data_IF_361629070036
#
_entry.id   IF_361629070036
#
_cell.length_a   1.000
_cell.length_b   1.000
_cell.length_c   1.000
_cell.angle_alpha   90.00
_cell.angle_beta   90.00
_cell.angle_gamma   90.00
#
_symmetry.space_group_name_H-M   'P 1'
#
loop_
_entity.id
_entity.type
_entity.pdbx_description
1 polymer ?
#
# COMPACT_ATOMS: atom_id res chain seq x y z
N UNK A 1 -20.48 -10.29 -1.69
CA UNK A 1 -21.53 -9.08 -2.03
C UNK A 1 -21.79 -9.08 -3.63
N UNK A 2 -22.86 -9.15 -3.37
CA UNK A 2 -24.05 -8.73 -4.96
C UNK A 2 -24.28 -7.35 -4.54
N UNK A 3 -25.07 -7.08 -5.99
CA UNK A 3 -25.51 -5.47 -5.75
C UNK A 3 -26.37 -5.06 -4.58
N UNK A 4 -27.54 -6.34 -4.59
CA UNK A 4 -28.82 -6.27 -3.19
C UNK A 4 -27.82 -6.14 -2.32
N UNK A 5 -26.74 -7.03 -1.80
CA UNK A 5 -26.17 -6.85 -0.46
C UNK A 5 -25.93 -5.36 -0.58
N UNK A 6 -25.42 -4.58 -1.05
CA UNK A 6 -25.12 -3.46 -0.98
C UNK A 6 -25.83 -2.38 -0.55
N UNK A 7 -27.18 -2.59 -1.52
CA UNK A 7 -28.72 -2.18 -1.45
C UNK A 7 -28.97 -2.33 0.09
N UNK A 8 -28.48 -3.56 0.28
CA UNK A 8 -28.99 -3.72 2.09
C UNK A 8 -28.80 -2.41 2.89
N UNK A 9 -26.90 -2.84 2.85
CA UNK A 9 -26.30 -2.22 3.87
C UNK A 9 -26.81 -1.14 3.94
N UNK A 10 -26.26 0.07 2.63
CA UNK A 10 -27.23 1.40 2.55
C UNK A 10 -28.38 1.65 3.25
N UNK A 11 -29.12 0.59 2.66
CA UNK A 11 -30.50 1.25 2.99
C UNK A 11 -30.53 0.84 5.10
N UNK A 12 -30.10 -0.03 5.46
CA UNK A 12 -29.61 -0.08 6.80
C UNK A 12 -29.34 1.59 7.35
N UNK A 13 -27.90 1.77 6.92
CA UNK A 13 -27.24 3.00 6.95
C UNK A 13 -28.52 3.99 6.77
N UNK A 14 -29.40 4.40 6.07
CA UNK A 14 -30.63 5.33 6.21
C UNK A 14 -31.67 4.75 7.34
N UNK A 15 -31.78 3.59 7.65
CA UNK A 15 -32.96 3.31 8.62
C UNK A 15 -32.00 4.04 10.16
N UNK A 16 -30.60 3.85 10.58
CA UNK A 16 -30.29 4.45 11.39
C UNK A 16 -30.65 6.04 11.23
N UNK A 17 -30.23 6.46 10.27
CA UNK A 17 -30.64 7.98 10.12
C UNK A 17 -32.01 8.36 10.86
N UNK A 18 -32.87 7.69 9.75
CA UNK A 18 -34.12 8.26 9.78
C UNK A 18 -34.32 8.09 11.15
N UNK A 19 -34.26 6.97 11.64
CA UNK A 19 -34.48 6.76 13.20
C UNK A 19 -34.11 8.13 14.28
N UNK A 20 -33.01 8.61 14.27
CA UNK A 20 -32.43 9.50 14.58
C UNK A 20 -32.80 10.99 14.38
N UNK A 21 -33.24 11.11 13.58
CA UNK A 21 -34.23 12.37 12.91
C UNK A 21 -35.60 12.34 12.91
N UNK A 22 -36.20 11.47 13.36
CA UNK A 22 -37.24 11.41 13.55
C UNK A 22 -38.25 11.46 12.24
N UNK A 23 -37.79 11.38 11.34
CA UNK A 23 -38.30 10.93 9.59
C UNK A 23 -38.18 9.46 8.57
N UNK A 24 -39.23 9.76 7.78
CA UNK A 24 -38.91 8.08 7.07
C UNK A 24 -37.57 8.10 6.15
N UNK A 25 -37.07 6.97 6.06
CA UNK A 25 -35.92 6.54 5.43
C UNK A 25 -36.26 6.90 3.60
N UNK A 26 -37.26 7.05 2.79
CA UNK A 26 -37.87 7.27 1.55
C UNK A 26 -37.25 9.66 1.55
N UNK A 27 -37.74 9.64 2.84
CA UNK A 27 -37.28 11.30 3.59
C UNK A 27 -35.96 11.61 3.04
N UNK A 28 -35.11 10.64 4.30
CA UNK A 28 -33.65 10.54 3.82
C UNK A 28 -32.80 10.62 2.44
N UNK A 29 -33.38 9.28 2.02
CA UNK A 29 -32.82 9.21 0.73
C UNK A 29 -33.32 9.90 -0.25
N UNK A 30 -34.30 10.86 -0.16
CA UNK A 30 -34.41 12.12 -1.06
C UNK A 30 -34.01 13.27 -0.68
N UNK A 31 -32.61 12.87 -0.04
CA UNK A 31 -31.75 14.47 0.25
C UNK A 31 -30.44 14.02 -0.11
N UNK A 32 -30.17 12.63 -0.60
CA UNK A 32 -29.10 12.20 -1.92
C UNK A 32 -28.96 12.57 -2.91
N UNK A 33 -28.39 13.47 -3.31
CA UNK A 33 -27.51 13.78 -4.79
C UNK A 33 -27.16 12.48 -5.77
N UNK A 34 -26.08 12.21 -4.25
CA UNK A 34 -25.59 11.26 -5.20
C UNK A 34 -24.86 10.36 -4.47
N UNK A 35 -24.58 8.57 -4.33
CA UNK A 35 -23.86 8.19 -3.98
C UNK A 35 -22.27 7.84 -4.40
N UNK A 36 -21.31 8.20 -3.54
CA UNK A 36 -20.06 7.29 -4.05
C UNK A 36 -19.59 5.90 -3.65
N UNK A 37 -19.11 5.40 -4.57
CA UNK A 37 -18.91 3.66 -4.14
C UNK A 37 -17.20 3.89 -5.51
N UNK A 38 -16.85 2.65 -5.60
CA UNK A 38 -15.69 2.00 -5.39
C UNK A 38 -16.14 1.47 -7.18
N UNK A 39 -15.67 1.28 -8.28
CA UNK A 39 -16.01 0.40 -9.46
C UNK A 39 -16.00 -0.62 -9.68
N UNK A 40 -16.44 -1.53 -8.45
CA UNK A 40 -16.76 -2.95 -8.58
C UNK A 40 -17.99 -2.80 -9.22
N UNK A 41 -18.05 -4.17 -9.75
CA UNK A 41 -19.40 -4.86 -10.75
C UNK A 41 -20.77 -4.63 -9.68
N UNK A 42 -20.58 -4.93 -8.25
CA UNK A 42 -21.33 -5.56 -7.67
C UNK A 42 -21.82 -4.03 -7.39
N UNK A 43 -20.88 -2.93 -6.66
CA UNK A 43 -21.28 -1.89 -6.37
C UNK A 43 -22.09 -0.84 -7.65
N UNK A 44 -21.94 -1.57 -9.00
CA UNK A 44 -22.84 -0.31 -10.12
C UNK A 44 -24.12 -0.68 -10.57
N UNK A 45 -25.31 -0.11 -10.23
CA UNK A 45 -26.18 0.29 -10.27
C UNK A 45 -27.51 -0.07 -8.68
N UNK A 46 -26.59 0.05 -7.71
CA UNK A 46 -27.03 -0.12 -6.40
C UNK A 46 -27.82 1.06 -6.18
N UNK A 47 -27.88 2.01 -6.82
CA UNK A 47 -28.53 3.66 -6.89
C UNK A 47 -30.46 3.08 -6.98
N UNK A 48 -30.28 2.55 -8.21
CA UNK A 48 -31.34 1.98 -8.46
C UNK A 48 -32.02 0.91 -8.01
N UNK A 49 -31.68 0.25 -7.28
CA UNK A 49 -32.12 -0.74 -6.65
C UNK A 49 -33.06 -0.16 -5.49
N UNK A 50 -32.44 0.69 -4.96
CA UNK A 50 -32.57 1.63 -3.43
C UNK A 50 -33.85 2.51 -4.13
N UNK A 51 -33.49 2.81 -5.20
CA UNK A 51 -34.90 3.90 -5.88
C UNK A 51 -35.98 2.88 -5.75
N UNK A 52 -36.08 2.00 -6.13
CA UNK A 52 -37.17 1.05 -6.65
C UNK A 52 -37.62 0.45 -5.07
N UNK A 53 -36.77 0.32 -3.82
CA UNK A 53 -36.74 0.05 -2.41
C UNK A 53 -37.90 0.69 -2.21
N UNK A 54 -37.59 2.23 -2.27
CA UNK A 54 -38.31 3.67 -2.10
C UNK A 54 -39.30 3.82 -3.07
N UNK A 55 -39.78 3.15 -4.06
CA UNK A 55 -40.73 3.57 -4.68
C UNK A 55 -40.43 4.95 -5.59
N UNK A 56 -39.28 5.92 -5.99
CA UNK A 56 -39.08 6.53 -6.12
C UNK A 56 -38.30 6.43 -8.05
N UNK A 57 -39.51 7.54 -8.58
CA UNK A 57 -39.48 7.42 -9.88
C UNK A 57 -37.54 7.65 -10.43
N UNK A 58 -36.66 8.62 -9.52
CA UNK A 58 -35.76 8.69 -10.08
C UNK A 58 -34.62 8.20 -9.27
N UNK A 59 -33.34 7.60 -9.99
CA UNK A 59 -32.22 7.21 -8.35
C UNK A 59 -31.54 8.39 -8.47
N UNK A 60 -30.96 8.70 -7.08
CA UNK A 60 -29.74 8.81 -6.40
C UNK A 60 -28.90 9.08 -7.78
N UNK A 61 -28.17 9.99 -8.25
CA UNK A 61 -26.44 9.92 -9.12
C UNK A 61 -25.88 8.84 -8.74
N UNK A 62 -25.11 8.42 -9.17
CA UNK A 62 -23.70 7.60 -9.02
C UNK A 62 -22.09 8.02 -9.29
N UNK A 63 -21.60 8.26 -8.21
CA UNK A 63 -19.82 8.85 -8.74
C UNK A 63 -19.14 7.51 -8.10
N UNK A 64 -18.02 7.48 -8.79
CA UNK A 64 -17.40 6.18 -8.80
C UNK A 64 -16.23 7.12 -8.62
N UNK A 65 -15.46 6.41 -7.19
CA UNK A 65 -14.25 7.02 -6.13
C UNK A 65 -13.29 6.70 -6.93
N UNK A 66 -12.74 7.36 -8.00
CA UNK A 66 -11.53 7.70 -9.08
C UNK A 66 -10.03 7.17 -7.99
N UNK A 67 -10.28 6.65 -6.52
CA UNK A 67 -9.22 6.48 -5.88
C UNK A 67 -9.91 4.96 -5.44
N UNK A 68 -10.24 3.99 -5.64
CA UNK A 68 -10.24 3.26 -5.57
C UNK A 68 -9.90 1.77 -6.32
N UNK A 69 -9.77 2.10 -7.83
CA UNK A 69 -8.60 1.85 -8.19
C UNK A 69 -7.26 1.60 -7.96
N UNK A 70 -6.91 2.87 -7.33
CA UNK A 70 -5.90 2.50 -6.75
C UNK A 70 -5.62 2.04 -5.64
N UNK A 71 -6.43 1.19 -4.60
CA UNK A 71 -6.38 0.40 -3.45
C UNK A 71 -6.15 -1.13 -4.12
N UNK A 72 -6.29 -1.57 -5.23
CA UNK A 72 -5.93 -2.70 -6.00
C UNK A 72 -4.36 -2.72 -6.15
N UNK A 73 -3.69 -1.95 -6.28
CA UNK A 73 -2.18 -2.04 -6.59
C UNK A 73 -1.66 -3.21 -5.05
N UNK A 74 -2.25 -2.44 -3.75
CA UNK A 74 -1.37 -2.86 -2.75
C UNK A 74 -1.84 -4.08 -2.37
N UNK A 75 -3.20 -4.78 -3.12
CA UNK A 75 -4.01 -6.12 -2.09
C UNK A 75 -3.45 -7.23 -3.64
N UNK A 76 -3.02 -6.93 -4.50
CA UNK A 76 -2.61 -7.50 -6.07
C UNK A 76 -1.36 -7.52 -5.90
N UNK A 77 -0.64 -7.01 -5.37
CA UNK A 77 1.62 -6.76 -5.76
C UNK A 77 1.19 -7.93 -4.07
N UNK A 78 0.57 -7.80 -2.76
CA UNK A 78 0.85 -8.80 -1.87
C UNK A 78 0.37 -10.07 -2.48
N UNK A 79 -0.56 -10.41 -3.09
CA UNK A 79 -1.44 -11.91 -3.84
C UNK A 79 -0.23 -12.28 -4.78
N UNK A 80 0.50 -11.44 -5.71
CA UNK A 80 1.26 -11.86 -6.76
C UNK A 80 2.86 -12.37 -5.81
N UNK A 81 3.34 -11.52 -5.02
CA UNK A 81 4.47 -12.24 -4.22
C UNK A 81 3.88 -13.38 -3.37
N UNK A 82 2.94 -13.48 -2.88
CA UNK A 82 3.28 -14.61 -2.40
C UNK A 82 3.22 -16.29 -3.27
N UNK A 83 2.64 -15.62 -4.52
CA UNK A 83 2.92 -17.16 -5.68
C UNK A 83 4.49 -16.74 -5.88
N UNK A 84 5.10 -15.72 -5.65
CA UNK A 84 6.73 -15.91 -5.69
C UNK A 84 7.21 -16.40 -4.50
N UNK A 85 6.91 -16.23 -3.35
CA UNK A 85 7.58 -16.53 -2.35
C UNK A 85 6.91 -18.13 -2.03
N UNK A 86 6.05 -17.93 -1.94
CA UNK A 86 6.09 -19.80 -1.98
C UNK A 86 7.01 -20.65 -3.32
N UNK A 87 7.45 -20.06 -3.99
CA UNK A 87 8.20 -20.80 -5.12
C UNK A 87 9.50 -20.55 -4.39
N UNK A 88 10.07 -19.16 -3.51
CA UNK A 88 11.53 -19.17 -3.09
C UNK A 88 11.02 -20.04 -1.37
N UNK A 89 10.04 -20.71 -1.34
CA UNK A 89 9.67 -21.25 -0.02
C UNK A 89 9.96 -20.49 1.16
N UNK A 90 10.16 -19.25 1.02
CA UNK A 90 10.15 -18.25 2.45
C UNK A 90 9.20 -18.79 3.45
N UNK A 91 7.90 -19.59 3.50
CA UNK A 91 7.41 -20.14 3.97
C UNK A 91 7.87 -21.10 4.91
N UNK A 92 8.54 -21.41 4.45
CA UNK A 92 9.83 -22.75 5.44
C UNK A 92 9.90 -22.42 6.38
N UNK A 93 10.83 -20.97 6.43
CA UNK A 93 11.24 -20.96 7.47
C UNK A 93 10.51 -20.24 9.21
N UNK A 94 8.98 -19.69 8.34
CA UNK A 94 7.87 -19.49 9.31
C UNK A 94 7.49 -20.53 9.73
N UNK A 95 7.67 -21.59 9.59
CA UNK A 95 7.57 -23.09 10.35
C UNK A 95 8.06 -23.16 11.58
N UNK A 96 8.92 -22.86 11.79
CA UNK A 96 10.05 -22.52 12.93
C UNK A 96 9.85 -21.36 13.73
N UNK A 97 9.02 -20.68 13.65
CA UNK A 97 8.52 -19.91 14.60
C UNK A 97 7.27 -20.31 15.56
N UNK A 98 7.20 -20.21 17.01
CA UNK A 98 6.49 -20.58 17.72
C UNK A 98 5.32 -19.00 17.89
N UNK A 99 4.31 -18.42 16.92
CA UNK A 99 4.38 -17.15 17.21
C UNK A 99 2.65 -17.71 16.73
N UNK A 100 1.97 -17.79 17.88
CA UNK A 100 0.71 -17.08 17.90
C UNK A 100 0.45 -15.83 17.95
N UNK A 101 0.97 -14.91 16.80
CA UNK A 101 0.63 -13.53 16.56
C UNK A 101 -1.04 -13.85 15.63
N UNK A 102 -1.63 -13.62 16.23
CA UNK A 102 -3.08 -13.82 14.97
C UNK A 102 -2.86 -12.51 13.93
N UNK A 103 -2.08 -13.05 13.39
CA UNK A 103 -1.77 -13.10 11.86
C UNK A 103 -3.08 -13.22 10.94
N UNK A 104 -4.08 -12.36 11.29
CA UNK A 104 -5.72 -12.44 10.75
C UNK A 104 -5.69 -11.78 9.63
N UNK A 105 -4.53 -11.83 8.96
CA UNK A 105 -4.90 -11.42 7.65
C UNK A 105 -4.21 -12.70 6.52
N UNK A 106 -5.25 -13.94 6.22
CA UNK A 106 -5.25 -14.66 5.28
C UNK A 106 -4.85 -14.62 3.67
N UNK A 107 -4.21 -12.86 3.72
CA UNK A 107 -3.87 -12.39 2.54
C UNK A 107 -2.88 -11.31 2.41
N UNK A 108 -1.99 -11.50 3.09
CA UNK A 108 -0.62 -10.73 3.24
C UNK A 108 0.47 -11.87 3.28
N UNK A 109 1.37 -11.16 2.02
CA UNK A 109 2.88 -11.95 1.96
C UNK A 109 3.48 -11.96 2.86
N UNK A 110 4.57 -12.74 3.19
CA UNK A 110 5.72 -13.13 4.41
C UNK A 110 6.48 -11.81 4.68
N UNK A 111 7.05 -11.11 3.09
CA UNK A 111 7.85 -9.86 2.97
C UNK A 111 6.58 -8.82 3.66
N UNK A 112 5.62 -8.68 3.47
CA UNK A 112 4.53 -7.45 3.69
C UNK A 112 4.67 -7.39 5.11
N UNK A 113 4.50 -8.65 5.32
CA UNK A 113 4.21 -8.87 7.16
C UNK A 113 5.82 -8.46 8.03
N UNK A 114 6.56 -8.80 7.18
CA UNK A 114 7.88 -8.65 7.89
C UNK A 114 8.30 -6.99 7.74
N UNK A 115 7.71 -6.78 6.93
CA UNK A 115 8.24 -5.19 6.56
C UNK A 115 6.78 -4.14 7.56
N UNK A 116 6.14 -5.01 8.03
CA UNK A 116 4.95 -4.50 8.74
C UNK A 116 5.65 -4.01 10.26
N UNK A 117 6.29 -5.78 10.31
CA UNK A 117 6.80 -5.77 12.09
C UNK A 117 7.86 -5.25 12.14
N UNK A 118 8.91 -5.06 11.44
CA UNK A 118 9.98 -3.66 11.18
C UNK A 118 9.50 -2.64 11.12
N UNK A 119 8.57 -1.99 10.62
CA UNK A 119 7.96 -0.73 10.59
C UNK A 119 7.41 -0.13 11.91
N UNK A 120 6.57 -1.29 12.54
CA UNK A 120 5.85 -1.02 13.82
C UNK A 120 6.53 -0.29 15.13
N UNK A 121 7.81 -1.41 14.64
CA UNK A 121 8.67 -1.08 15.96
C UNK A 121 9.42 -0.37 16.10
N UNK A 122 9.81 1.06 14.59
CA UNK A 122 10.57 2.09 14.84
C UNK A 122 9.75 3.28 13.93
N UNK A 123 8.31 3.14 13.69
CA UNK A 123 7.74 4.04 13.33
C UNK A 123 7.45 5.28 14.30
N UNK A 124 7.20 6.28 13.58
CA UNK A 124 6.85 7.48 14.55
C UNK A 124 5.20 7.35 15.17
N UNK A 125 4.23 6.95 14.62
CA UNK A 125 2.67 6.60 14.79
C UNK A 125 2.62 5.40 15.81
N UNK A 126 3.64 5.25 16.36
CA UNK A 126 3.36 3.90 16.81
C UNK A 126 4.21 4.27 18.65
N UNK A 127 4.72 5.43 18.57
CA UNK A 127 5.63 6.14 19.43
C UNK A 127 4.77 6.00 20.77
N UNK A 128 3.45 6.04 21.09
CA UNK A 128 2.97 5.63 22.32
C UNK A 128 2.43 4.63 22.71
N UNK A 129 3.20 3.69 21.91
CA UNK A 129 3.26 2.20 22.18
C UNK A 129 4.10 1.95 23.09
N UNK A 130 4.16 1.07 24.06
CA UNK A 130 5.01 0.55 24.83
C UNK A 130 6.58 -0.40 24.08
N UNK A 131 5.82 -1.01 22.84
CA UNK A 131 7.07 -1.67 22.40
C UNK A 131 7.32 -0.84 21.43
N UNK A 132 7.37 0.07 21.01
CA UNK A 132 8.04 0.62 20.12
C UNK A 132 9.14 1.37 20.33
N UNK A 133 10.26 1.24 19.30
CA UNK A 133 11.39 2.07 19.76
C UNK A 133 11.59 3.24 18.75
N UNK A 134 10.81 4.13 18.40
CA UNK A 134 11.00 4.99 17.40
C UNK A 134 12.31 5.96 17.96
N UNK A 135 12.18 6.66 18.97
CA UNK A 135 13.04 7.16 19.74
C UNK A 135 14.43 6.70 20.27
N UNK A 136 14.31 5.69 20.85
CA UNK A 136 15.79 5.43 20.54
C UNK A 136 16.47 4.93 19.28
N UNK A 137 15.47 4.49 18.40
CA UNK A 137 15.98 4.39 16.86
C UNK A 137 16.53 5.41 16.46
N UNK A 138 15.68 6.85 16.37
CA UNK A 138 15.93 7.90 16.00
C UNK A 138 17.39 8.49 16.63
N UNK A 139 17.80 8.49 18.03
CA UNK A 139 19.00 8.64 18.57
C UNK A 139 20.02 7.74 18.01
N UNK A 140 19.95 6.72 17.68
CA UNK A 140 20.94 5.70 17.25
C UNK A 140 21.19 6.24 15.87
N UNK A 141 20.42 6.70 14.74
CA UNK A 141 20.29 7.55 13.40
C UNK A 141 21.30 8.35 13.25
N UNK A 142 20.66 9.50 14.01
CA UNK A 142 21.39 10.67 14.41
C UNK A 142 22.82 10.30 14.73
N UNK A 143 23.48 9.85 15.89
CA UNK A 143 24.96 9.46 16.43
C UNK A 143 25.82 9.03 14.72
N UNK A 144 24.75 8.01 14.30
CA UNK A 144 25.30 7.86 12.89
C UNK A 144 25.41 8.72 11.95
N UNK A 145 25.01 10.02 11.87
CA UNK A 145 24.84 10.66 10.95
C UNK A 145 24.12 10.35 9.92
N UNK A 146 22.81 9.44 10.10
CA UNK A 146 21.79 8.68 9.00
C UNK A 146 20.38 9.65 8.90
N UNK A 147 20.30 9.66 7.89
CA UNK A 147 18.98 10.65 7.37
C UNK A 147 18.15 10.07 7.97
N UNK A 148 17.31 10.70 8.77
CA UNK A 148 15.78 10.02 9.15
C UNK A 148 14.73 9.96 8.29
N UNK A 149 14.49 9.07 7.21
CA UNK A 149 13.61 8.84 6.46
C UNK A 149 12.34 7.98 7.04
N UNK A 150 12.42 7.82 8.09
CA UNK A 150 10.80 7.10 8.99
C UNK A 150 9.79 8.01 8.21
N UNK A 151 8.47 7.14 8.10
CA UNK A 151 7.34 8.37 7.84
C UNK A 151 6.09 7.88 8.71
N UNK A 152 4.96 8.33 8.70
CA UNK A 152 3.80 8.08 9.43
C UNK A 152 2.66 6.78 8.36
N UNK A 153 2.96 5.42 8.61
CA UNK A 153 1.84 5.24 7.29
C UNK A 153 0.93 5.54 7.22
N UNK A 154 0.32 6.18 8.49
CA UNK A 154 -1.35 7.41 8.11
C UNK A 154 -1.08 8.06 7.29
N UNK A 155 -0.31 8.80 6.89
CA UNK A 155 0.29 9.65 5.90
C UNK A 155 0.10 9.84 4.45
N UNK A 156 -0.05 7.84 4.27
CA UNK A 156 0.64 7.42 2.67
C UNK A 156 -1.03 6.26 2.60
N UNK A 157 -1.60 6.57 2.58
CA UNK A 157 -2.93 6.00 2.50
C UNK A 157 -3.21 5.29 0.96
N UNK A 158 -2.78 4.90 -0.13
CA UNK A 158 -2.40 4.52 -1.35
C UNK A 158 -0.40 4.48 -1.40
N UNK A 159 -0.22 3.37 -1.93
CA UNK A 159 0.77 2.79 -1.94
C UNK A 159 1.79 2.44 -0.52
N UNK A 160 1.41 2.49 -0.10
CA UNK A 160 2.16 2.65 1.51
C UNK A 160 3.47 1.53 1.45
N UNK A 161 2.98 0.77 1.07
CA UNK A 161 3.39 -0.87 0.91
C UNK A 161 4.90 -0.82 0.07
N UNK A 162 4.72 -0.19 -0.76
CA UNK A 162 5.97 0.03 -1.82
C UNK A 162 7.27 1.27 -1.33
N UNK A 163 6.60 2.18 -0.64
CA UNK A 163 7.32 3.11 -0.30
C UNK A 163 7.85 2.58 1.12
N UNK A 164 7.34 2.19 2.07
CA UNK A 164 7.58 1.86 3.10
C UNK A 164 8.85 0.37 3.15
N UNK A 165 8.40 -0.44 1.78
CA UNK A 165 9.84 -1.34 1.66
C UNK A 165 10.94 -0.93 1.06
N UNK A 166 11.34 0.67 0.35
CA UNK A 166 12.24 1.26 0.31
C UNK A 166 12.98 1.67 1.05
N UNK A 167 11.93 2.38 2.18
CA UNK A 167 12.29 3.07 3.61
C UNK A 167 12.85 2.00 4.30
N UNK A 168 12.68 0.79 4.46
CA UNK A 168 12.70 -0.22 4.96
C UNK A 168 14.00 -0.74 4.59
N UNK A 169 14.16 -1.01 3.27
CA UNK A 169 15.68 -1.00 2.63
C UNK A 169 16.77 -0.01 3.01
N UNK A 170 16.37 0.98 3.16
CA UNK A 170 17.37 1.77 3.45
C UNK A 170 17.88 2.18 5.21
N UNK A 171 16.82 1.88 5.44
CA UNK A 171 17.49 1.74 7.21
C UNK A 171 17.50 -0.18 7.83
N UNK A 172 17.70 -0.74 6.50
CA UNK A 172 17.43 -2.23 6.69
C UNK A 172 18.70 -2.66 7.77
N UNK A 173 20.23 -2.71 7.41
CA UNK A 173 21.27 -2.69 8.30
C UNK A 173 21.57 -1.60 9.72
N UNK A 174 21.00 -0.75 8.97
CA UNK A 174 20.81 -0.40 10.54
C UNK A 174 19.67 -0.56 11.45
N UNK A 175 18.90 -1.04 11.02
CA UNK A 175 17.89 -1.67 12.13
C UNK A 175 18.30 -2.87 12.71
N UNK A 176 18.97 -3.61 11.92
CA UNK A 176 19.90 -4.76 12.45
C UNK A 176 20.83 -4.90 13.25
N UNK A 177 21.96 -3.58 12.90
CA UNK A 177 22.89 -2.86 13.79
C UNK A 177 22.21 -2.25 15.29
N UNK A 178 21.18 -2.00 15.04
CA UNK A 178 20.17 -1.24 16.30
C UNK A 178 20.12 -2.27 17.59
N UNK A 179 19.78 -3.48 16.98
CA UNK A 179 18.84 -4.68 17.60
C UNK A 179 20.08 -5.53 18.09
N UNK A 180 21.19 -5.34 17.57
CA UNK A 180 21.96 -6.37 17.71
C UNK A 180 22.72 -5.37 19.08
N UNK A 181 23.00 -4.52 18.67
CA UNK A 181 23.96 -3.24 19.88
C UNK A 181 23.36 -3.06 21.44
N UNK A 182 21.55 -3.52 20.99
CA UNK A 182 20.69 -3.55 22.71
C UNK A 182 19.63 -5.11 22.65
N UNK A 183 21.00 -5.37 23.34
CA UNK A 183 19.70 -7.34 23.26
C UNK A 183 19.06 -7.05 24.45
N UNK A 184 18.76 -6.24 25.44
CA UNK A 184 17.56 -5.91 26.38
C UNK A 184 16.23 -5.26 25.72
N UNK A 185 16.74 -5.15 24.26
CA UNK A 185 14.93 -4.76 23.75
C UNK A 185 14.51 -6.87 22.88
N UNK A 186 13.92 -6.91 24.18
CA UNK A 186 13.37 -8.21 23.85
C UNK A 186 11.85 -8.29 24.10
N UNK A 187 11.13 -7.19 23.75
CA UNK A 187 10.01 -7.27 23.51
C UNK A 187 9.72 -8.40 22.38
N UNK A 188 8.29 -8.93 22.63
CA UNK A 188 7.94 -9.80 21.88
C UNK A 188 7.89 -9.74 20.23
N UNK A 189 7.93 -8.13 19.97
CA UNK A 189 7.84 -7.28 18.20
C UNK A 189 9.59 -7.35 17.99
N UNK A 190 10.37 -6.92 18.73
CA UNK A 190 11.56 -6.80 18.06
C UNK A 190 12.11 -8.04 18.33
N UNK A 191 11.94 -9.06 18.91
CA UNK A 191 12.66 -10.51 18.92
C UNK A 191 12.42 -11.01 17.20
N UNK A 192 11.03 -11.03 17.57
CA UNK A 192 10.15 -11.56 15.64
C UNK A 192 11.18 -10.35 14.72
N UNK A 193 11.58 -9.22 14.83
CA UNK A 193 12.21 -8.20 14.05
C UNK A 193 13.68 -9.05 13.48
N UNK A 194 14.24 -9.50 14.57
CA UNK A 194 15.66 -10.15 14.82
C UNK A 194 15.47 -11.02 13.67
N UNK A 195 14.25 -11.98 13.72
CA UNK A 195 14.09 -13.02 13.07
C UNK A 195 13.70 -12.77 11.69
N UNK A 196 13.00 -12.31 11.62
CA UNK A 196 12.42 -11.91 10.34
C UNK A 196 13.43 -10.91 9.24
N UNK A 197 14.25 -10.34 9.76
CA UNK A 197 15.64 -9.36 9.14
C UNK A 197 16.66 -10.79 8.62
N UNK A 198 16.81 -11.79 9.27
CA UNK A 198 17.74 -12.68 8.85
C UNK A 198 17.02 -13.50 7.63
N UNK A 199 16.06 -13.39 6.82
CA UNK A 199 15.08 -14.34 6.26
C UNK A 199 16.80 -14.18 5.04
N UNK A 200 16.45 -15.46 4.28
CA UNK A 200 16.80 -15.16 3.11
C UNK A 200 15.77 -14.33 2.08
N UNK A 201 16.49 -13.70 1.09
CA UNK A 201 15.85 -12.84 -0.22
C UNK A 201 14.72 -12.25 0.28
N UNK A 202 14.26 -11.75 1.92
CA UNK A 202 13.70 -10.55 2.18
C UNK A 202 14.55 -8.96 1.28
N UNK A 203 15.24 -8.52 1.50
CA UNK A 203 15.85 -7.83 0.55
C UNK A 203 15.35 -7.36 -0.80
N UNK A 204 15.53 -9.25 -1.42
CA UNK A 204 14.89 -8.95 -2.82
C UNK A 204 13.32 -8.80 -3.04
N UNK A 205 12.68 -9.29 -2.50
CA UNK A 205 11.46 -9.31 -2.36
C UNK A 205 10.86 -7.22 -1.97
N UNK A 206 11.39 -7.58 -1.30
CA UNK A 206 11.47 -5.36 -1.19
C UNK A 206 11.67 -4.80 -1.64
N UNK A 207 12.28 -4.98 -2.35
CA UNK A 207 13.20 -4.27 -3.80
C UNK A 207 12.14 -4.43 -4.54
N UNK A 208 12.14 -5.61 -5.07
CA UNK A 208 10.71 -5.74 -6.25
C UNK A 208 9.62 -4.95 -5.43
N UNK A 209 8.94 -4.83 -4.50
CA UNK A 209 7.96 -3.95 -3.78
C UNK A 209 8.30 -2.62 -4.10
N UNK A 210 9.53 -2.10 -4.15
CA UNK A 210 10.09 -0.71 -4.23
C UNK A 210 9.99 -0.58 -5.90
N UNK A 211 10.60 -1.34 -6.76
CA UNK A 211 10.56 -0.98 -8.54
C UNK A 211 9.21 -0.60 -8.57
N UNK A 212 8.19 -1.57 -8.11
CA UNK A 212 7.10 -1.59 -8.47
C UNK A 212 6.08 -0.12 -8.31
N UNK A 213 6.58 0.26 -6.95
CA UNK A 213 6.10 1.41 -6.41
C UNK A 213 6.82 2.89 -7.43
N UNK A 214 7.82 2.87 -7.58
CA UNK A 214 8.63 3.89 -8.11
C UNK A 214 8.28 3.61 -9.58
N UNK A 215 7.73 2.60 -10.57
CA UNK A 215 7.54 2.41 -11.91
C UNK A 215 6.29 2.58 -12.39
N UNK A 216 5.24 1.82 -11.29
CA UNK A 216 3.72 2.09 -11.54
C UNK A 216 3.02 2.35 -10.81
N UNK A 217 3.14 2.26 -9.59
CA UNK A 217 1.80 2.35 -8.24
C UNK A 217 2.07 3.94 -8.60
N UNK A 218 2.98 4.59 -7.80
CA UNK A 218 3.02 5.74 -7.98
C UNK A 218 3.02 7.36 -9.02
N UNK A 219 3.27 6.82 -9.91
CA UNK A 219 3.18 7.63 -11.16
C UNK A 219 1.36 7.59 -11.55
N UNK A 220 0.88 5.79 -11.61
CA UNK A 220 -0.44 5.66 -11.84
C UNK A 220 -1.13 6.62 -10.61
N UNK A 221 -0.89 6.58 -9.15
CA UNK A 221 -1.65 7.68 -8.26
C UNK A 221 -1.57 9.02 -8.48
N UNK A 222 -0.53 10.00 -8.89
CA UNK A 222 0.10 10.85 -9.24
C UNK A 222 -0.57 11.43 -10.19
N UNK A 223 -0.86 10.83 -11.41
CA UNK A 223 -1.95 10.87 -12.62
C UNK A 223 -3.11 10.35 -12.10
N UNK A 224 -3.93 10.21 -11.82
CA UNK A 224 -5.11 9.97 -11.07
C UNK A 224 -5.88 10.68 -10.46
N UNK A 225 -5.07 11.13 -9.53
CA UNK A 225 -5.18 12.39 -8.66
C UNK A 225 -4.89 13.73 -8.70
N UNK A 226 -4.50 13.71 -9.89
CA UNK A 226 -4.04 14.90 -10.56
C UNK A 226 -5.16 16.38 -11.09
N UNK A 227 -5.52 17.13 -10.06
CA UNK A 227 -5.91 18.32 -9.98
C UNK A 227 -6.65 18.61 -11.67
N UNK A 228 -5.97 18.69 -12.55
CA UNK A 228 -6.03 19.17 -13.91
C UNK A 228 -6.39 17.98 -15.30
N UNK A 229 -6.01 17.19 -14.25
CA UNK A 229 -5.83 15.30 -15.04
C UNK A 229 -7.54 15.35 -15.99
N UNK A 230 -8.25 15.46 -17.22
CA UNK A 230 -9.15 15.19 -18.04
C UNK A 230 -8.95 13.75 -18.24
N UNK A 231 -10.84 13.61 -18.51
CA UNK A 231 -10.87 11.67 -18.96
C UNK A 231 -10.01 11.65 -19.54
N UNK A 232 -9.68 12.08 -20.97
CA UNK A 232 -8.98 11.46 -22.30
C UNK A 232 -7.30 11.31 -21.63
N UNK A 233 -6.99 12.14 -21.10
CA UNK A 233 -5.65 12.46 -20.86
C UNK A 233 -5.38 10.97 -19.97
N UNK A 234 -6.54 10.59 -18.69
CA UNK A 234 -6.14 9.44 -17.99
C UNK A 234 -6.75 8.19 -18.73
N UNK A 235 -7.50 8.38 -19.97
CA UNK A 235 -7.66 6.57 -20.85
C UNK A 235 -6.54 6.59 -21.74
N UNK A 236 -6.05 7.79 -22.03
CA UNK A 236 -4.76 7.72 -22.48
C UNK A 236 -3.47 7.02 -21.94
N UNK A 237 -3.33 7.65 -20.83
CA UNK A 237 -2.30 7.15 -20.04
C UNK A 237 -2.85 5.88 -18.91
N UNK A 238 -4.03 5.31 -18.97
CA UNK A 238 -4.21 3.90 -18.93
C UNK A 238 -3.74 2.52 -19.57
N UNK A 239 -4.46 3.25 -21.09
CA UNK A 239 -4.16 2.04 -22.38
C UNK A 239 -2.83 1.88 -22.34
N UNK A 240 -1.98 2.93 -22.81
CA UNK A 240 -0.45 2.80 -22.30
C UNK A 240 0.05 2.22 -21.57
N UNK A 241 -0.56 2.23 -19.95
CA UNK A 241 -0.10 1.89 -18.87
C UNK A 241 0.21 -0.25 -19.30
N UNK A 242 -1.56 -0.23 -19.33
CA UNK A 242 -1.60 -1.65 -19.70
C UNK A 242 -0.74 -2.20 -21.26
N UNK A 243 -0.36 -1.65 -22.08
CA UNK A 243 0.21 -1.94 -23.18
C UNK A 243 1.71 -2.06 -22.74
N UNK A 244 2.11 -1.22 -21.41
CA UNK A 244 3.29 -1.33 -21.31
C UNK A 244 3.76 -2.53 -20.27
N UNK A 245 2.36 -2.67 -19.66
CA UNK A 245 2.46 -4.32 -18.54
C UNK A 245 2.35 -5.15 -19.09
N UNK A 246 2.09 -5.45 -20.67
CA UNK A 246 2.50 -6.91 -21.86
C UNK A 246 3.70 -6.66 -21.98
N UNK A 247 4.98 -6.22 -22.05
CA UNK A 247 6.22 -5.68 -22.29
C UNK A 247 6.91 -6.61 -21.66
N UNK A 248 8.26 -7.04 -21.63
CA UNK A 248 9.19 -7.19 -21.08
C UNK A 248 9.95 -5.96 -20.66
N UNK A 249 10.39 -6.61 -18.92
CA UNK A 249 10.74 -5.33 -18.28
C UNK A 249 12.30 -4.67 -18.85
N UNK A 250 12.31 -3.36 -18.64
CA UNK A 250 14.31 -3.28 -19.06
C UNK A 250 14.94 -3.70 -18.36
N UNK A 251 16.67 -3.31 -18.22
CA UNK A 251 17.62 -3.98 -17.76
C UNK A 251 18.18 -2.91 -16.51
N UNK A 252 17.08 -1.36 -17.09
CA UNK A 252 17.44 -0.40 -16.09
C UNK A 252 16.55 -0.45 -15.14
N UNK A 253 15.32 -1.11 -14.80
CA UNK A 253 14.29 -1.31 -13.84
C UNK A 253 14.16 -0.79 -12.27
N UNK A 254 16.17 -1.23 -11.97
CA UNK A 254 16.16 -1.30 -10.73
C UNK A 254 17.13 0.65 -10.71
N UNK A 255 17.72 1.13 -11.82
CA UNK A 255 18.36 2.55 -11.58
C UNK A 255 17.49 3.86 -11.52
N UNK A 256 16.22 3.23 -11.55
CA UNK A 256 15.35 4.69 -11.72
C UNK A 256 15.79 6.02 -12.58
N UNK A 257 16.66 5.65 -13.26
CA UNK A 257 16.82 6.56 -14.25
C UNK A 257 16.07 7.33 -15.32
N UNK A 258 15.07 6.51 -15.94
CA UNK A 258 14.41 6.69 -16.68
C UNK A 258 12.77 5.78 -16.15
N UNK A 259 11.23 6.21 -16.51
CA UNK A 259 10.36 5.67 -16.38
C UNK A 259 10.63 4.26 -17.23
N UNK A 260 10.45 3.26 -16.77
CA UNK A 260 9.54 2.28 -17.43
C UNK A 260 8.74 2.06 -18.56
N UNK A 261 7.87 2.76 -18.25
CA UNK A 261 6.38 2.78 -19.12
C UNK A 261 6.47 3.72 -19.85
N UNK A 262 6.48 3.70 -20.83
CA UNK A 262 6.66 4.95 -22.37
C UNK A 262 5.81 6.07 -21.91
N UNK A 263 4.42 5.77 -21.27
CA UNK A 263 3.70 6.89 -20.83
C UNK A 263 3.27 7.72 -19.65
N UNK A 264 4.14 7.75 -18.85
CA UNK A 264 5.20 7.64 -17.35
C UNK A 264 6.11 8.96 -18.40
N UNK A 265 5.48 10.53 -18.26
CA UNK A 265 6.78 11.40 -18.61
C UNK A 265 7.96 11.51 -17.57
N UNK A 266 8.94 12.11 -18.08
CA UNK A 266 10.05 12.30 -17.42
C UNK A 266 9.52 12.88 -16.26
N UNK A 267 8.44 14.50 -16.23
CA UNK A 267 8.53 14.71 -15.35
C UNK A 267 7.64 14.60 -14.17
N UNK A 268 6.58 13.67 -14.40
CA UNK A 268 5.53 12.73 -13.78
C UNK A 268 6.78 12.07 -12.40
N UNK A 269 7.50 11.27 -13.42
CA UNK A 269 8.70 10.08 -12.77
C UNK A 269 9.54 10.79 -12.15
N UNK A 270 9.97 12.27 -12.22
CA UNK A 270 11.10 13.03 -11.60
C UNK A 270 10.30 13.38 -9.88
N UNK A 271 8.60 13.92 -10.41
CA UNK A 271 8.05 14.16 -9.34
C UNK A 271 7.92 12.96 -8.08
N UNK A 272 7.52 11.79 -8.42
CA UNK A 272 7.24 11.02 -8.08
C UNK A 272 8.76 10.29 -7.60
N UNK A 273 9.93 10.03 -7.71
CA UNK A 273 11.03 10.29 -7.15
C UNK A 273 11.49 11.25 -6.49
N UNK A 274 11.14 12.47 -6.08
CA UNK A 274 11.50 13.02 -5.32
C UNK A 274 10.87 12.96 -3.25
N UNK A 275 9.70 11.78 -3.43
CA UNK A 275 8.90 11.86 -2.50
C UNK A 275 10.03 10.36 -1.70
N UNK A 276 10.57 9.46 -2.09
CA UNK A 276 11.41 8.91 -1.83
C UNK A 276 13.14 9.58 -1.36
N UNK A 277 13.61 10.92 -1.58
CA UNK A 277 14.39 10.91 -1.75
C UNK A 277 16.01 10.17 -2.07
N UNK A 278 16.96 10.86 -2.41
CA UNK A 278 18.04 10.18 -3.04
C UNK A 278 18.44 9.05 -2.72
N UNK A 279 18.81 9.02 -1.34
CA UNK A 279 19.20 7.83 -0.46
C UNK A 279 18.72 6.84 -0.28
N UNK A 280 17.26 7.15 -0.23
CA UNK A 280 16.47 6.04 -0.20
C UNK A 280 16.76 5.14 -1.84
N UNK A 281 16.58 5.31 -3.17
CA UNK A 281 16.20 5.13 -4.43
C UNK A 281 17.52 4.48 -4.41
N UNK A 282 18.92 4.70 -3.73
CA UNK A 282 19.90 4.07 -4.15
C UNK A 282 20.61 3.64 -3.64
N UNK A 283 19.51 3.14 -2.28
CA UNK A 283 19.89 2.21 -1.29
C UNK A 283 19.02 0.89 -2.00
N UNK A 284 17.77 1.15 -2.39
CA UNK A 284 17.23 0.22 -3.24
C UNK A 284 17.73 -0.43 -4.52
N UNK A 285 18.50 0.63 -5.54
CA UNK A 285 19.10 0.31 -6.80
C UNK A 285 20.61 -0.43 -6.11
N UNK A 286 21.27 -0.46 -5.17
CA UNK A 286 22.34 -0.98 -4.78
C UNK A 286 22.07 -2.06 -4.14
N UNK A 287 21.09 -2.47 -3.39
CA UNK A 287 20.63 -3.94 -3.27
C UNK A 287 20.13 -4.74 -4.45
N UNK A 288 19.64 -4.01 -5.22
CA UNK A 288 19.59 -4.68 -6.32
C UNK A 288 20.28 -5.14 -6.99
N UNK A 289 21.44 -4.18 -7.51
CA UNK A 289 22.41 -4.88 -8.16
C UNK A 289 23.74 -5.73 -7.38
N UNK A 290 23.57 -5.76 -6.47
CA UNK A 290 24.33 -6.84 -5.30
C UNK A 290 23.43 -8.14 -5.26
N UNK A 291 22.19 -8.10 -5.72
CA UNK A 291 21.28 -9.19 -5.22
C UNK A 291 20.83 -10.16 -6.80
N UNK A 292 20.53 -8.90 -7.83
CA UNK A 292 20.54 -9.63 -9.42
C UNK A 292 21.48 -10.17 -9.85
N UNK A 293 22.81 -9.82 -10.15
CA UNK A 293 24.05 -10.18 -10.60
C UNK A 293 24.53 -11.38 -9.94
N UNK A 294 23.82 -12.15 -9.20
CA UNK A 294 24.38 -13.58 -8.47
C UNK A 294 24.14 -14.52 -8.46
#
# INVERSE_FOLDING_TARGET
>A
ETTEDIAMQVDMGFEILASVRGVSVEDVYKLVDAHMTDSTEHNKGFSKLLAEMYNLETPAGQIFCGTHTTLGFSSAMNKVMRLVEADMKMEQVLQSFMVDLDVDSKNASVAGQALDMCLKLVAPEYSHKPWNRYREFLLFLEQRQVSSVLFSYKDSRFGCLSRAAAVLIYHFNHLTEFLSQNPHINNRLACLVREVMELPYLKVVLVAFACLGVHLVEPFYARTIEKDATHTQLREFYKGLHTGLGQPISDNYTTFTTPEYPVVSDKLFSSVKKTYTEEVLNSVSDVAANTWMK
#
